data_IF_876049741044
#
_entry.id   IF_876049741044
#
_cell.length_a   1.000
_cell.length_b   1.000
_cell.length_c   1.000
_cell.angle_alpha   90.00
_cell.angle_beta   90.00
_cell.angle_gamma   90.00
#
_symmetry.space_group_name_H-M   'P 1'
#
loop_
_entity.id
_entity.type
_entity.pdbx_description
1 polymer ?
#
# COMPACT_ATOMS: atom_id res chain seq x y z
N UNK A 1 -73.32 -20.94 -36.17
CA UNK A 1 -73.37 -19.36 -36.45
C UNK A 1 -72.08 -18.91 -37.04
N UNK A 2 -71.79 -18.68 -38.16
CA UNK A 2 -72.14 -17.45 -38.55
C UNK A 2 -71.13 -16.73 -37.86
N UNK A 3 -70.21 -15.33 -38.32
CA UNK A 3 -69.45 -14.76 -39.29
C UNK A 3 -68.73 -13.79 -39.26
N UNK A 4 -67.53 -13.77 -39.85
CA UNK A 4 -66.53 -13.73 -41.09
C UNK A 4 -65.65 -12.85 -41.50
N UNK A 5 -64.91 -13.05 -42.67
CA UNK A 5 -63.84 -12.26 -43.17
C UNK A 5 -62.73 -12.04 -42.12
N UNK A 6 -61.43 -12.06 -42.92
CA UNK A 6 -60.78 -11.89 -44.16
C UNK A 6 -59.90 -10.48 -44.33
N UNK A 7 -58.36 -10.72 -44.16
CA UNK A 7 -57.14 -10.03 -44.98
C UNK A 7 -57.19 -8.69 -44.07
N UNK A 8 -55.85 -8.24 -43.65
CA UNK A 8 -55.34 -7.34 -43.96
C UNK A 8 -53.74 -7.42 -43.87
N UNK A 9 -52.73 -6.82 -45.17
CA UNK A 9 -51.26 -7.55 -45.35
C UNK A 9 -50.67 -6.46 -44.95
N UNK A 10 -49.36 -6.72 -44.30
CA UNK A 10 -48.46 -5.69 -44.52
C UNK A 10 -48.55 -4.45 -43.54
N UNK A 11 -47.10 -4.74 -42.76
CA UNK A 11 -46.28 -3.50 -42.78
C UNK A 11 -45.26 -3.83 -42.12
N UNK A 12 -44.14 -3.53 -42.16
CA UNK A 12 -42.39 -3.87 -41.57
C UNK A 12 -41.97 -2.55 -40.51
N UNK A 13 -41.34 -3.51 -39.47
CA UNK A 13 -40.20 -3.21 -38.79
C UNK A 13 -40.26 -2.58 -38.13
N UNK A 14 -39.13 -2.43 -36.90
CA UNK A 14 -38.67 -1.36 -35.89
C UNK A 14 -39.24 -1.56 -34.44
N UNK A 15 -38.40 -2.81 -33.88
CA UNK A 15 -38.78 -2.99 -32.01
C UNK A 15 -37.50 -4.25 -31.40
N UNK A 16 -36.63 -3.53 -31.88
CA UNK A 16 -34.61 -4.17 -31.53
C UNK A 16 -33.11 -2.82 -31.69
N UNK A 17 -33.87 -2.22 -30.69
CA UNK A 17 -32.43 -0.86 -30.76
C UNK A 17 -32.47 -0.07 -29.21
N UNK A 18 -33.36 -0.43 -28.35
CA UNK A 18 -33.01 0.35 -27.13
C UNK A 18 -32.43 -0.34 -25.92
N UNK A 19 -32.04 -1.48 -25.95
CA UNK A 19 -31.54 -2.56 -24.57
C UNK A 19 -29.82 -2.21 -24.58
N UNK A 20 -29.17 -1.87 -25.40
CA UNK A 20 -28.04 -1.49 -25.40
C UNK A 20 -27.12 0.16 -24.97
N UNK A 21 -28.18 0.80 -25.15
CA UNK A 21 -27.16 2.12 -24.76
C UNK A 21 -27.94 2.33 -22.90
N UNK A 22 -28.62 2.28 -22.40
CA UNK A 22 -28.55 2.40 -20.69
C UNK A 22 -27.00 1.09 -20.37
N UNK A 23 -26.93 0.16 -21.22
CA UNK A 23 -25.48 -0.33 -20.71
C UNK A 23 -24.57 -0.11 -20.91
N UNK A 24 -24.30 0.88 -21.51
CA UNK A 24 -23.14 2.17 -21.61
C UNK A 24 -23.02 2.87 -21.08
N UNK A 25 -24.35 3.68 -19.74
CA UNK A 25 -24.22 4.43 -18.88
C UNK A 25 -23.86 4.05 -17.75
N UNK A 26 -24.05 2.65 -17.50
CA UNK A 26 -23.56 2.24 -15.78
C UNK A 26 -22.57 1.61 -15.68
N UNK A 27 -22.07 1.72 -17.14
CA UNK A 27 -20.30 0.39 -16.89
C UNK A 27 -19.18 1.41 -16.70
N UNK A 28 -18.79 2.66 -17.09
CA UNK A 28 -18.00 4.15 -16.81
C UNK A 28 -18.27 4.28 -15.25
N UNK A 29 -19.65 4.21 -15.02
CA UNK A 29 -19.63 4.74 -13.43
C UNK A 29 -19.38 3.94 -12.40
N UNK A 30 -19.41 2.55 -12.51
CA UNK A 30 -19.26 1.13 -11.77
C UNK A 30 -17.56 1.11 -11.78
N UNK A 31 -17.03 1.23 -12.99
CA UNK A 31 -15.40 1.70 -12.99
C UNK A 31 -14.76 2.68 -12.28
N UNK A 32 -15.66 4.02 -12.44
CA UNK A 32 -14.91 5.02 -11.36
C UNK A 32 -15.13 4.92 -10.43
N UNK A 33 -16.09 4.24 -9.71
CA UNK A 33 -16.35 4.33 -8.34
C UNK A 33 -15.38 3.27 -7.76
N UNK A 34 -15.02 1.88 -8.88
CA UNK A 34 -13.74 1.09 -8.23
C UNK A 34 -12.63 1.71 -8.48
N UNK A 35 -12.30 2.57 -9.43
CA UNK A 35 -11.35 3.37 -9.54
C UNK A 35 -10.52 4.35 -8.18
N UNK A 36 -11.71 5.18 -7.79
CA UNK A 36 -12.03 6.24 -6.52
C UNK A 36 -11.59 5.02 -5.22
N UNK A 37 -12.68 4.16 -5.17
CA UNK A 37 -12.08 3.24 -4.18
C UNK A 37 -10.77 2.36 -3.43
N UNK A 38 -9.87 1.99 -5.14
CA UNK A 38 -8.67 1.84 -5.50
C UNK A 38 -7.61 2.94 -4.94
N UNK A 39 -8.07 4.00 -4.90
CA UNK A 39 -7.04 5.49 -4.94
C UNK A 39 -7.20 5.22 -3.71
N UNK A 40 -8.16 5.05 -2.43
CA UNK A 40 -8.22 5.78 -1.32
C UNK A 40 -7.34 3.88 -0.77
N UNK A 41 -7.96 2.61 -0.79
CA UNK A 41 -7.22 2.41 -0.59
C UNK A 41 -5.66 1.75 -0.59
N UNK A 42 -5.20 2.69 -1.96
CA UNK A 42 -3.74 2.71 -1.89
C UNK A 42 -3.32 3.73 -0.67
N UNK A 43 -3.93 4.34 -0.51
CA UNK A 43 -3.43 5.74 0.35
C UNK A 43 -3.59 5.13 1.75
N UNK A 44 -4.62 4.17 2.29
CA UNK A 44 -4.49 3.62 3.39
C UNK A 44 -3.97 2.72 3.83
N UNK A 45 -3.26 1.72 2.37
CA UNK A 45 -1.98 0.86 2.44
C UNK A 45 -0.77 1.38 2.90
N UNK A 46 -0.53 2.59 2.64
CA UNK A 46 0.61 4.18 2.50
C UNK A 46 0.67 4.26 3.86
N UNK A 47 -0.63 4.91 4.08
CA UNK A 47 -0.63 5.77 5.54
C UNK A 47 0.11 4.31 6.84
N UNK A 48 -0.59 3.54 6.34
CA UNK A 48 -0.50 2.07 7.35
C UNK A 48 0.99 1.52 7.46
N UNK A 49 1.63 1.60 6.52
CA UNK A 49 2.98 1.22 6.50
C UNK A 49 4.06 2.15 6.87
N UNK A 50 3.53 3.25 5.91
CA UNK A 50 4.44 4.81 7.04
C UNK A 50 4.55 4.59 8.06
N UNK A 51 2.96 4.83 9.01
CA UNK A 51 3.38 4.42 10.72
C UNK A 51 3.78 3.30 11.21
N UNK A 52 4.02 2.10 10.67
CA UNK A 52 4.78 1.14 11.44
C UNK A 52 6.03 1.41 11.37
N UNK A 53 6.62 1.94 9.89
CA UNK A 53 7.82 2.38 10.12
C UNK A 53 8.67 3.28 10.91
N UNK A 54 7.37 4.60 11.09
CA UNK A 54 7.89 5.69 12.07
C UNK A 54 8.17 5.07 13.46
N UNK A 55 7.14 4.12 13.48
CA UNK A 55 6.56 3.99 14.94
C UNK A 55 8.12 2.60 15.07
N UNK A 56 8.28 1.83 14.26
CA UNK A 56 9.49 1.25 14.06
C UNK A 56 10.73 1.49 14.53
N UNK A 57 10.80 2.88 13.97
CA UNK A 57 12.39 3.71 13.43
C UNK A 57 12.20 4.55 15.17
N UNK A 58 11.59 4.56 15.80
CA UNK A 58 11.24 5.65 16.93
C UNK A 58 11.35 4.41 17.99
N UNK A 59 11.02 3.48 17.92
CA UNK A 59 11.42 2.07 19.06
C UNK A 59 12.94 1.69 18.74
N UNK A 60 13.47 1.56 17.63
CA UNK A 60 14.72 1.03 17.18
C UNK A 60 15.83 2.49 17.84
N UNK A 61 15.40 3.08 17.84
CA UNK A 61 16.09 4.82 18.52
C UNK A 61 16.43 4.50 19.91
N UNK A 62 15.33 4.42 20.89
CA UNK A 62 14.67 4.11 22.14
C UNK A 62 15.83 3.21 22.78
N UNK A 63 15.62 2.02 21.74
CA UNK A 63 16.52 0.62 22.29
C UNK A 63 17.99 0.78 21.53
N UNK A 64 18.15 2.02 21.12
CA UNK A 64 19.69 2.30 20.80
C UNK A 64 19.92 3.26 22.09
N UNK A 65 19.57 4.49 22.42
CA UNK A 65 20.09 4.86 23.81
C UNK A 65 19.74 4.05 24.76
N UNK A 66 18.71 3.50 25.10
CA UNK A 66 18.85 2.30 26.20
C UNK A 66 20.78 1.96 26.52
N UNK A 67 20.46 1.04 25.20
CA UNK A 67 22.10 0.25 24.71
C UNK A 67 23.20 1.13 25.37
N UNK A 68 23.04 2.52 24.58
CA UNK A 68 24.48 3.20 24.86
C UNK A 68 24.65 3.69 26.61
N UNK A 69 23.52 4.00 27.65
CA UNK A 69 23.06 4.26 28.72
C UNK A 69 23.23 2.78 29.32
N UNK A 70 23.49 1.62 29.13
CA UNK A 70 23.43 0.41 29.71
C UNK A 70 24.73 0.03 29.46
N UNK A 71 25.73 0.49 28.31
CA UNK A 71 27.15 0.01 28.45
C UNK A 71 27.65 1.19 29.04
N UNK A 72 27.32 3.32 29.14
CA UNK A 72 28.15 3.77 30.13
C UNK A 72 28.12 3.64 31.68
N UNK A 73 26.73 2.99 31.97
CA UNK A 73 26.67 2.37 33.20
C UNK A 73 27.56 1.53 33.62
N UNK A 74 27.31 0.10 32.74
CA UNK A 74 28.61 -0.82 32.83
C UNK A 74 29.89 -0.52 32.92
N UNK A 75 30.45 0.67 31.89
CA UNK A 75 31.72 1.41 32.19
C UNK A 75 31.72 2.02 33.50
N UNK A 76 30.83 3.17 33.97
CA UNK A 76 31.65 3.40 35.56
C UNK A 76 31.47 2.30 36.77
N UNK A 77 30.66 1.37 36.33
CA UNK A 77 30.67 0.29 37.74
C UNK A 77 32.22 -0.36 37.57
N UNK A 78 32.48 -0.94 36.32
CA UNK A 78 34.32 -1.51 36.36
C UNK A 78 35.21 0.03 36.62
N UNK A 79 34.99 1.07 36.42
CA UNK A 79 35.91 2.05 36.24
C UNK A 79 35.75 2.58 38.12
N UNK A 80 35.01 2.22 38.68
CA UNK A 80 34.87 1.92 40.62
C UNK A 80 35.24 1.21 40.72
N UNK A 81 35.42 -0.34 40.51
CA UNK A 81 36.05 -1.19 41.01
C UNK A 81 37.76 -1.32 41.00
N UNK A 82 38.36 -0.26 40.42
CA UNK A 82 39.75 -0.29 39.92
C UNK A 82 40.19 0.70 41.38
N UNK A 83 39.37 1.64 41.48
CA UNK A 83 39.40 2.63 42.53
C UNK A 83 38.33 2.07 44.31
N UNK A 84 38.62 1.17 44.13
CA UNK A 84 37.93 0.23 45.68
C UNK A 84 38.91 -0.42 46.70
N UNK A 85 39.12 0.29 47.90
CA UNK A 85 39.80 -0.77 48.34
C UNK A 85 39.20 -1.96 49.52
N UNK A 86 37.92 -1.83 49.22
CA UNK A 86 37.19 -2.96 49.14
C UNK A 86 37.02 -4.23 48.67
N UNK A 87 37.61 -5.18 49.02
CA UNK A 87 37.80 -6.69 47.97
C UNK A 87 36.33 -6.43 47.38
N UNK A 88 35.59 -7.13 48.44
CA UNK A 88 34.16 -7.50 48.15
C UNK A 88 33.25 -6.43 47.26
N UNK A 89 33.20 -4.93 48.20
CA UNK A 89 32.49 -4.15 47.16
C UNK A 89 33.50 -4.27 45.60
N UNK A 90 34.79 -4.35 45.48
CA UNK A 90 35.17 -4.67 44.36
C UNK A 90 34.48 -5.54 43.09
N UNK A 91 34.69 -6.56 43.86
CA UNK A 91 33.85 -7.97 43.46
C UNK A 91 32.62 -7.70 43.32
N UNK A 92 32.09 -7.07 44.20
CA UNK A 92 30.28 -6.67 43.49
C UNK A 92 30.17 -5.91 42.27
N UNK A 93 31.01 -4.80 42.44
CA UNK A 93 30.89 -3.66 41.21
C UNK A 93 31.30 -4.67 40.37
N UNK A 94 32.17 -5.21 40.24
CA UNK A 94 32.61 -6.23 38.97
C UNK A 94 31.56 -6.91 38.47
N UNK A 95 31.25 -7.72 39.03
CA UNK A 95 29.87 -8.37 38.67
C UNK A 95 28.76 -7.94 37.92
N UNK A 96 28.22 -6.44 38.50
CA UNK A 96 27.31 -5.72 38.56
C UNK A 96 27.33 -4.93 37.10
N UNK A 97 29.05 -4.78 36.59
CA UNK A 97 28.84 -4.08 35.58
C UNK A 97 29.14 -4.65 34.05
N UNK A 98 29.59 -5.96 34.23
CA UNK A 98 29.43 -6.95 33.48
C UNK A 98 28.76 -7.62 33.29
N UNK A 99 27.05 -7.37 34.04
CA UNK A 99 25.80 -7.29 33.98
C UNK A 99 24.96 -6.63 32.92
N UNK A 100 25.57 -5.28 33.15
CA UNK A 100 25.25 -3.89 31.94
C UNK A 100 25.98 -4.20 30.88
N UNK A 101 26.73 -4.93 30.50
CA UNK A 101 27.12 -5.08 29.16
C UNK A 101 26.30 -6.77 28.70
N UNK A 102 25.99 -7.65 29.29
CA UNK A 102 25.10 -8.50 28.72
C UNK A 102 23.74 -7.74 28.71
N UNK A 103 23.19 -7.20 29.43
CA UNK A 103 22.07 -6.27 29.13
C UNK A 103 22.11 -5.59 27.90
N UNK A 104 23.01 -4.78 27.52
CA UNK A 104 23.70 -4.28 26.07
C UNK A 104 23.22 -4.86 25.22
N UNK A 105 23.99 -6.27 25.24
CA UNK A 105 23.79 -7.04 23.99
C UNK A 105 22.32 -7.68 23.60
N UNK A 106 21.76 -7.92 24.82
CA UNK A 106 20.09 -8.28 24.03
C UNK A 106 19.52 -6.87 24.00
N UNK A 107 19.51 -5.76 24.34
CA UNK A 107 19.06 -4.91 23.65
C UNK A 107 19.40 -4.05 22.53
N UNK A 108 20.62 -4.34 22.14
CA UNK A 108 21.30 -4.45 20.42
C UNK A 108 20.79 -5.45 19.80
N UNK A 109 20.54 -6.88 20.28
CA UNK A 109 20.17 -7.92 19.58
C UNK A 109 18.66 -7.86 19.27
N UNK A 110 17.66 -7.31 20.32
CA UNK A 110 16.20 -6.96 20.19
C UNK A 110 16.11 -6.01 19.36
N UNK A 111 17.09 -4.74 18.73
CA UNK A 111 17.17 -3.57 18.06
C UNK A 111 17.26 -4.20 16.71
N UNK A 112 18.41 -5.39 16.39
CA UNK A 112 18.20 -5.68 15.02
C UNK A 112 17.23 -6.44 14.62
N UNK A 113 16.18 -7.41 15.71
CA UNK A 113 14.77 -8.19 15.38
C UNK A 113 14.20 -6.80 15.21
N UNK A 114 13.69 -5.70 15.56
CA UNK A 114 13.15 -4.71 14.93
C UNK A 114 12.64 -4.21 13.23
N UNK A 115 14.09 -4.07 13.33
CA UNK A 115 14.69 -4.13 11.38
C UNK A 115 14.32 -5.38 10.75
N UNK A 116 14.11 -6.50 11.17
CA UNK A 116 14.09 -7.77 10.69
C UNK A 116 12.33 -7.97 10.60
N UNK A 117 11.99 -7.28 11.79
CA UNK A 117 10.40 -8.08 11.80
C UNK A 117 9.38 -6.84 11.67
N UNK A 118 9.86 -5.89 11.58
CA UNK A 118 8.89 -4.50 11.02
C UNK A 118 9.57 -3.72 10.08
N UNK A 119 10.59 -3.53 10.03
CA UNK A 119 10.88 -2.45 9.14
C UNK A 119 11.37 -2.94 7.89
N UNK A 120 12.41 -4.14 7.12
CA UNK A 120 12.62 -4.68 6.37
C UNK A 120 11.16 -5.02 5.34
N UNK A 121 10.16 -5.57 5.99
CA UNK A 121 8.94 -6.10 5.56
C UNK A 121 8.29 -5.00 5.04
N UNK A 122 7.85 -4.14 5.77
CA UNK A 122 7.01 -2.93 5.72
C UNK A 122 7.88 -2.20 4.37
N UNK A 123 8.95 -1.80 4.19
CA UNK A 123 9.57 -1.20 3.00
C UNK A 123 9.74 -2.15 1.65
N UNK A 124 9.70 -3.75 2.04
CA UNK A 124 9.38 -4.11 1.09
C UNK A 124 7.59 -4.15 0.50
N UNK A 125 6.66 -3.73 1.20
CA UNK A 125 5.29 -3.48 1.06
C UNK A 125 5.27 -2.08 0.48
N UNK A 126 6.09 -1.08 0.66
CA UNK A 126 6.34 0.16 0.32
C UNK A 126 6.44 0.38 -0.93
N UNK A 127 7.75 -0.42 -1.45
CA UNK A 127 8.52 -0.93 -2.72
C UNK A 127 7.26 -1.61 -3.59
N UNK A 128 6.90 -2.34 -3.02
CA UNK A 128 5.38 -3.12 -4.10
C UNK A 128 4.28 -1.68 -4.53
N UNK A 129 3.76 -1.35 -3.07
CA UNK A 129 2.78 -0.19 -3.74
C UNK A 129 3.19 1.36 -4.37
N UNK A 130 4.51 1.54 -4.29
CA UNK A 130 5.40 2.34 -5.45
C UNK A 130 5.26 1.84 -6.88
N UNK A 131 4.75 0.32 -6.74
CA UNK A 131 4.43 -0.16 -8.18
C UNK A 131 3.37 0.46 -9.00
N UNK A 132 2.50 0.03 -7.49
CA UNK A 132 0.70 0.44 -8.21
C UNK A 132 0.40 1.96 -7.92
N UNK A 133 1.57 2.85 -7.56
CA UNK A 133 1.48 4.72 -7.59
C UNK A 133 0.99 4.89 -9.02
N UNK A 134 2.67 3.74 -9.49
CA UNK A 134 3.10 4.23 -11.26
C UNK A 134 2.24 4.01 -11.80
N UNK A 135 1.45 2.69 -11.61
CA UNK A 135 0.37 1.99 -12.68
C UNK A 135 -0.86 3.07 -12.48
N UNK A 136 -1.19 3.50 -10.87
CA UNK A 136 -1.92 4.49 -11.44
C UNK A 136 -1.75 6.44 -12.21
N UNK A 137 -0.40 6.40 -11.99
CA UNK A 137 -0.34 7.65 -12.41
C UNK A 137 -0.31 7.55 -14.17
N UNK A 138 0.10 5.98 -14.64
CA UNK A 138 -0.29 5.76 -16.20
C UNK A 138 -1.48 5.67 -16.68
N UNK A 139 -2.78 5.20 -15.71
CA UNK A 139 -4.17 5.36 -15.57
C UNK A 139 -4.87 6.79 -15.70
N UNK A 140 -4.27 7.39 -15.08
CA UNK A 140 -4.78 9.43 -15.19
C UNK A 140 -4.29 9.53 -16.31
N UNK A 141 -2.77 9.18 -16.72
CA UNK A 141 -2.12 10.21 -18.01
C UNK A 141 -3.28 9.46 -19.16
N UNK A 142 -3.37 8.19 -19.58
CA UNK A 142 -4.94 8.04 -20.43
C UNK A 142 -5.65 8.18 -20.55
N UNK A 143 -6.25 8.46 -19.39
CA UNK A 143 -7.84 9.40 -18.97
C UNK A 143 -7.38 10.75 -19.13
N UNK A 144 -6.37 11.57 -19.33
CA UNK A 144 -6.03 12.80 -19.64
C UNK A 144 -6.23 12.67 -21.16
N UNK A 145 -5.77 11.80 -21.53
CA UNK A 145 -5.49 11.63 -22.94
C UNK A 145 -7.01 11.28 -23.51
N UNK A 146 -7.73 10.44 -22.93
CA UNK A 146 -9.16 10.61 -23.33
C UNK A 146 -9.72 11.64 -23.14
N UNK A 147 -10.26 12.40 -21.97
CA UNK A 147 -10.46 13.43 -22.05
C UNK A 147 -10.61 15.02 -23.17
N UNK A 148 -8.93 14.96 -23.29
CA UNK A 148 -8.80 16.25 -24.28
C UNK A 148 -9.47 15.34 -25.94
N UNK A 149 -9.09 13.87 -26.37
CA UNK A 149 -9.91 13.72 -27.32
C UNK A 149 -11.18 13.81 -27.65
N UNK A 150 -12.13 13.82 -26.64
CA UNK A 150 -13.36 13.97 -26.27
C UNK A 150 -13.39 15.69 -26.72
N UNK A 151 -12.89 16.36 -25.51
CA UNK A 151 -12.76 17.80 -26.12
C UNK A 151 -12.86 17.93 -27.21
N UNK A 152 -11.90 18.01 -28.21
CA UNK A 152 -11.52 18.53 -29.18
C UNK A 152 -12.29 18.18 -30.22
N UNK A 153 -12.96 16.93 -29.97
CA UNK A 153 -14.29 16.12 -31.07
C UNK A 153 -15.02 17.11 -30.96
N UNK A 154 -15.62 17.19 -29.69
CA UNK A 154 -16.82 18.35 -29.39
C UNK A 154 -16.47 19.90 -29.83
N UNK A 155 -15.47 20.21 -29.58
CA UNK A 155 -15.08 21.74 -30.45
C UNK A 155 -15.20 22.27 -31.58
N UNK A 156 -14.62 20.42 -32.51
CA UNK A 156 -14.27 20.26 -34.17
C UNK A 156 -16.05 19.69 -34.62
N UNK A 157 -17.06 20.14 -33.73
CA UNK A 157 -18.23 19.98 -34.05
C UNK A 157 -19.13 20.83 -34.33
N UNK A 158 -18.37 22.00 -33.48
CA UNK A 158 -19.37 23.35 -33.79
C UNK A 158 -18.60 24.19 -34.39
N UNK A 159 -17.59 23.96 -35.11
CA UNK A 159 -16.41 24.65 -35.99
C UNK A 159 -16.29 23.73 -37.08
N UNK A 160 -15.91 24.36 -38.24
CA UNK A 160 -15.56 23.17 -39.46
C UNK A 160 -14.05 23.30 -39.10
N UNK A 161 -13.46 23.12 -38.75
CA UNK A 161 -12.13 22.84 -38.57
C UNK A 161 -11.38 21.31 -38.93
N UNK A 162 -10.10 21.74 -39.89
CA UNK A 162 -9.69 20.37 -40.26
C UNK A 162 -9.19 19.18 -39.56
N UNK A 163 -9.30 19.83 -37.97
CA UNK A 163 -8.41 18.77 -37.61
C UNK A 163 -9.61 18.51 -36.37
N UNK A 164 -10.19 17.16 -36.10
CA UNK A 164 -10.55 16.68 -35.34
C UNK A 164 -10.39 15.24 -35.10
N UNK A 165 -10.06 14.27 -34.13
CA UNK A 165 -10.06 12.62 -33.56
C UNK A 165 -10.49 12.18 -34.47
N UNK A 166 -10.40 11.17 -35.39
CA UNK A 166 -10.94 10.06 -35.73
C UNK A 166 -11.64 9.15 -34.60
N UNK A 167 -12.72 8.32 -35.05
CA UNK A 167 -13.75 8.01 -34.05
C UNK A 167 -12.82 6.96 -33.74
N UNK A 168 -11.70 6.11 -34.73
CA UNK A 168 -10.95 4.42 -34.16
C UNK A 168 -9.85 5.12 -33.28
N UNK A 169 -9.49 6.66 -33.76
CA UNK A 169 -8.18 6.80 -32.34
C UNK A 169 -8.47 7.83 -30.87
N UNK A 170 -9.99 7.71 -30.77
CA UNK A 170 -10.70 7.99 -29.52
C UNK A 170 -10.97 6.27 -29.29
N UNK A 171 -11.51 5.63 -29.67
CA UNK A 171 -11.65 4.23 -29.61
C UNK A 171 -10.64 3.57 -28.64
N UNK A 172 -9.15 3.19 -29.18
CA UNK A 172 -8.06 2.75 -28.65
C UNK A 172 -7.77 3.60 -27.90
N UNK A 173 -7.83 4.92 -27.80
CA UNK A 173 -7.34 5.82 -26.44
C UNK A 173 -8.60 5.41 -25.41
N UNK A 174 -9.86 4.96 -25.26
CA UNK A 174 -10.23 4.86 -24.88
C UNK A 174 -10.20 3.05 -23.80
N UNK A 175 -9.59 2.22 -25.17
CA UNK A 175 -9.52 1.23 -24.54
C UNK A 175 -7.86 0.30 -24.03
N UNK A 176 -7.03 1.69 -24.65
CA UNK A 176 -6.00 1.46 -23.79
C UNK A 176 -6.00 1.91 -21.80
N UNK A 177 -7.03 2.71 -21.87
CA UNK A 177 -7.59 3.23 -20.60
C UNK A 177 -7.82 2.68 -19.64
N UNK A 178 -9.21 1.43 -20.33
CA UNK A 178 -9.68 1.09 -19.68
C UNK A 178 -8.53 -0.31 -19.29
N UNK A 179 -7.55 -0.81 -20.33
CA UNK A 179 -6.92 -1.80 -19.96
C UNK A 179 -6.23 -1.30 -18.70
N UNK A 180 -5.22 -0.17 -18.71
CA UNK A 180 -4.57 0.73 -17.24
C UNK A 180 -5.39 0.30 -15.92
N UNK A 181 -6.90 0.72 -16.28
CA UNK A 181 -7.30 1.17 -15.19
C UNK A 181 -7.97 -0.40 -14.70
N UNK A 182 -8.58 -1.63 -15.30
CA UNK A 182 -8.16 -2.71 -15.17
C UNK A 182 -6.88 -3.39 -14.28
N UNK A 183 -6.08 -3.31 -15.14
CA UNK A 183 -4.28 -3.78 -14.40
C UNK A 183 -3.92 -2.91 -12.93
N UNK A 184 -4.45 -1.65 -12.82
CA UNK A 184 -4.30 -1.04 -11.83
C UNK A 184 -5.11 -1.53 -10.70
N UNK A 185 -6.68 -1.56 -10.95
CA UNK A 185 -7.46 -1.85 -10.66
C UNK A 185 -7.31 -4.01 -9.98
N UNK A 186 -7.12 -4.48 -10.57
CA UNK A 186 -6.50 -5.83 -9.77
C UNK A 186 -5.31 -5.79 -9.20
N UNK A 187 -3.84 -5.09 -9.27
CA UNK A 187 -2.80 -5.31 -9.00
C UNK A 187 -3.33 -4.95 -7.02
N UNK A 188 -4.05 -3.80 -7.35
CA UNK A 188 -3.84 -3.25 -5.83
C UNK A 188 -5.04 -4.84 -5.10
N UNK A 189 -6.19 -4.54 -5.77
CA UNK A 189 -6.93 -6.01 -4.77
C UNK A 189 -6.37 -7.03 -4.45
N UNK A 190 -5.24 -7.30 -5.65
CA UNK A 190 -4.19 -8.62 -5.06
C UNK A 190 -3.68 -7.75 -3.59
N UNK A 191 -2.62 -7.16 -3.62
CA UNK A 191 -1.56 -6.18 -3.11
C UNK A 191 -2.49 -5.98 -1.07
N UNK A 192 -3.58 -5.75 -1.68
CA UNK A 192 -4.92 -5.36 0.09
C UNK A 192 -5.29 -6.61 0.19
N UNK A 193 -5.53 -7.79 -0.30
CA UNK A 193 -6.02 -9.04 -0.21
C UNK A 193 -4.89 -9.64 1.08
N UNK A 194 -3.14 -9.26 0.63
CA UNK A 194 -2.32 -9.81 1.25
C UNK A 194 -1.96 -9.51 2.59
N UNK A 195 -2.67 -7.63 2.86
CA UNK A 195 -2.34 -6.98 3.79
C UNK A 195 -2.00 -7.55 5.28
N UNK A 196 -3.53 -8.32 5.79
CA UNK A 196 -4.06 -8.50 6.87
C UNK A 196 -3.05 -9.51 7.60
N UNK A 197 -2.71 -10.62 6.46
CA UNK A 197 -1.58 -11.65 6.58
C UNK A 197 -0.56 -11.00 6.99
N UNK A 198 0.42 -10.21 6.01
CA UNK A 198 1.49 -9.93 6.33
C UNK A 198 1.41 -8.73 7.54
N UNK A 199 0.68 -7.78 8.06
CA UNK A 199 0.31 -7.30 9.11
C UNK A 199 0.78 -8.33 10.01
N UNK A 200 0.06 -9.42 10.34
CA UNK A 200 -0.14 -10.04 11.65
C UNK A 200 1.10 -11.26 11.31
N UNK A 201 1.48 -11.55 10.27
CA UNK A 201 3.00 -12.26 10.48
C UNK A 201 4.21 -11.59 11.21
N UNK A 202 4.01 -10.03 10.74
CA UNK A 202 4.97 -8.82 11.26
C UNK A 202 4.80 -8.62 12.81
N UNK A 203 3.67 -8.43 13.15
CA UNK A 203 3.36 -8.22 14.54
C UNK A 203 3.86 -9.58 15.39
N UNK A 204 3.65 -10.52 14.74
CA UNK A 204 3.79 -12.30 16.09
C UNK A 204 5.03 -12.64 15.44
N UNK A 205 5.99 -12.04 14.45
CA UNK A 205 7.49 -12.22 15.01
C UNK A 205 8.17 -11.64 15.49
N UNK A 206 7.63 -9.81 15.30
CA UNK A 206 7.65 -8.62 16.77
C UNK A 206 7.49 -9.24 18.11
N UNK A 207 6.39 -9.74 18.56
CA UNK A 207 6.17 -10.04 19.84
C UNK A 207 6.80 -11.45 20.19
N UNK A 208 7.46 -12.63 19.28
CA UNK A 208 8.21 -13.32 19.60
C UNK A 208 9.51 -12.98 19.94
N UNK A 209 9.96 -11.86 19.09
CA UNK A 209 11.38 -11.27 19.63
C UNK A 209 11.65 -10.37 20.88
N UNK A 210 10.47 -9.56 21.30
CA UNK A 210 9.80 -9.04 22.78
C UNK A 210 9.90 -10.23 23.33
N UNK A 211 9.02 -11.05 23.68
CA UNK A 211 9.11 -12.09 24.51
C UNK A 211 10.64 -12.76 24.84
N UNK A 212 11.62 -13.19 23.48
CA UNK A 212 12.87 -13.87 23.74
C UNK A 212 13.83 -12.66 24.14
N UNK A 213 13.30 -11.20 24.41
CA UNK A 213 14.33 -10.27 25.15
C UNK A 213 14.40 -10.63 26.47
N UNK A 214 12.87 -10.26 26.84
CA UNK A 214 12.23 -10.49 28.22
C UNK A 214 12.96 -11.41 28.86
N UNK A 215 13.09 -12.84 28.11
CA UNK A 215 13.24 -14.09 28.57
C UNK A 215 14.62 -14.41 29.17
N UNK A 216 15.93 -13.50 27.97
CA UNK A 216 16.76 -13.89 28.70
C UNK A 216 17.66 -12.45 29.22
N UNK A 217 17.38 -11.42 29.38
CA UNK A 217 17.55 -10.24 30.44
C UNK A 217 17.05 -10.97 31.97
#
# INVERSE_FOLDING_TARGET
MKSSLRKLRGLAAHHRSDSKEKRRDLHPRAQLDELAQASEDMQDMRNCYDSLLSAAAATTNCAYEFSEALRELGTCLLEKTALNDDEESGRVLLMMGKVQFELQKLVDGYRSHITQTISTPSESLLNELRTVEEMKRQCDEKREVCEYMLAQREKGRFKNSKESFSPQQLQTAQEDYDEEATLFVFRLKSLKQGQSRSLLTQAARHHSAQLSFFRKG
#
